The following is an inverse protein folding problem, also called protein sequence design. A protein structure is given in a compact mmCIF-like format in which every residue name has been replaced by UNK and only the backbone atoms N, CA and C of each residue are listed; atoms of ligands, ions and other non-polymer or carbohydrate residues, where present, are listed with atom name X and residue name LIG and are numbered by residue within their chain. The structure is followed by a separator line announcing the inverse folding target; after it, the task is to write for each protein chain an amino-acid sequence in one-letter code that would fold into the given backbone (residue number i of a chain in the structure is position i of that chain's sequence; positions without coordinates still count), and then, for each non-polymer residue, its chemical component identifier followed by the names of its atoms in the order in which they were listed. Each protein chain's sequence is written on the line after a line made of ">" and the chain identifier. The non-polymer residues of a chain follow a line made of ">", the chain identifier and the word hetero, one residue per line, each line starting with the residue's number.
data_IF_181987148654
#
_entry.id   IF_181987148654
#
_cell.length_a   1.000
_cell.length_b   1.000
_cell.length_c   1.000
_cell.angle_alpha   90.00
_cell.angle_beta   90.00
_cell.angle_gamma   90.00
#
_symmetry.space_group_name_H-M   'P 1'
#
loop_
_entity.id
_entity.type
_entity.pdbx_description
1 polymer ?
#
# COMPACT_ATOMS: atom_id res chain seq x y z
N UNK A 1 85.97 9.45 -6.91
CA UNK A 1 85.63 10.46 -7.72
C UNK A 1 84.15 10.96 -6.90
N UNK A 2 83.64 12.04 -5.97
CA UNK A 2 82.36 12.50 -5.63
C UNK A 2 82.05 13.34 -6.72
N UNK A 3 80.22 13.57 -6.57
CA UNK A 3 79.28 14.27 -6.95
C UNK A 3 78.00 13.74 -7.06
N UNK A 4 77.04 14.10 -5.71
CA UNK A 4 75.92 15.11 -5.33
C UNK A 4 75.39 15.80 -6.32
N UNK A 5 73.76 15.60 -5.95
CA UNK A 5 72.50 16.42 -6.12
C UNK A 5 72.21 17.69 -6.91
N UNK A 6 70.59 17.69 -6.99
CA UNK A 6 70.05 18.24 -7.56
C UNK A 6 69.43 19.77 -7.85
N UNK A 7 68.84 20.79 -8.02
CA UNK A 7 67.60 20.69 -8.37
C UNK A 7 67.04 21.75 -9.51
N UNK A 8 65.86 21.41 -10.48
CA UNK A 8 64.86 22.50 -10.23
C UNK A 8 63.91 22.40 -11.39
N UNK A 9 62.59 21.97 -11.20
CA UNK A 9 60.95 22.63 -11.47
C UNK A 9 60.31 21.94 -13.45
N UNK A 10 59.19 21.09 -13.15
CA UNK A 10 58.69 20.69 -13.78
C UNK A 10 57.26 21.02 -13.64
N UNK A 11 56.36 21.90 -14.05
CA UNK A 11 55.23 21.83 -13.74
C UNK A 11 54.16 20.67 -14.45
N UNK A 12 53.83 20.07 -14.13
CA UNK A 12 52.85 19.17 -14.62
C UNK A 12 51.52 19.79 -14.89
N UNK A 13 51.21 19.82 -16.09
CA UNK A 13 49.42 20.87 -16.50
C UNK A 13 48.60 19.46 -16.23
N UNK A 14 47.53 19.50 -15.36
CA UNK A 14 46.43 18.63 -14.92
C UNK A 14 45.81 19.19 -15.94
N UNK A 15 45.18 18.91 -17.66
CA UNK A 15 44.38 18.58 -18.31
C UNK A 15 43.18 18.04 -17.51
N UNK A 16 42.31 18.25 -17.04
CA UNK A 16 41.09 18.51 -16.52
C UNK A 16 39.84 18.46 -18.12
N UNK A 17 40.32 17.17 -18.42
CA UNK A 17 39.14 16.88 -19.40
C UNK A 17 37.65 17.45 -18.51
N UNK A 18 37.03 18.03 -18.59
CA UNK A 18 35.52 18.66 -18.52
C UNK A 18 35.10 18.16 -19.48
N UNK A 19 34.04 16.70 -18.78
CA UNK A 19 32.68 16.48 -19.14
C UNK A 19 32.38 17.39 -19.77
N UNK A 20 32.01 18.48 -20.79
CA UNK A 20 31.20 19.37 -21.08
C UNK A 20 29.62 18.49 -21.52
N UNK A 21 28.47 19.58 -20.87
CA UNK A 21 27.69 18.73 -20.44
C UNK A 21 26.47 17.96 -21.49
N UNK A 22 26.55 16.81 -21.04
CA UNK A 22 25.53 16.43 -21.42
C UNK A 22 24.02 16.63 -20.42
N UNK A 23 23.05 18.09 -21.00
CA UNK A 23 22.09 18.44 -20.44
C UNK A 23 21.11 17.14 -20.86
N UNK A 24 19.88 16.12 -19.78
CA UNK A 24 19.13 16.03 -19.81
C UNK A 24 18.03 16.42 -20.77
N UNK A 25 17.60 15.69 -21.39
CA UNK A 25 16.56 15.89 -22.19
C UNK A 25 15.35 16.99 -21.74
N UNK A 26 15.30 17.99 -21.89
CA UNK A 26 13.96 18.80 -21.33
C UNK A 26 12.38 18.41 -21.56
N UNK A 27 12.28 17.32 -22.42
CA UNK A 27 11.09 16.59 -22.78
C UNK A 27 11.15 15.21 -23.21
N UNK A 28 9.98 14.02 -22.41
CA UNK A 28 9.72 13.02 -22.95
C UNK A 28 9.32 12.81 -24.41
N UNK A 29 9.77 11.87 -25.12
CA UNK A 29 9.22 11.86 -26.58
C UNK A 29 8.85 10.55 -27.29
N UNK A 30 7.70 9.92 -27.43
CA UNK A 30 7.35 8.55 -27.73
C UNK A 30 6.75 8.62 -29.72
N UNK A 31 8.08 8.07 -30.51
CA UNK A 31 7.62 7.71 -31.54
C UNK A 31 7.42 6.22 -32.51
N UNK A 32 6.24 5.99 -33.09
CA UNK A 32 5.83 4.38 -33.51
C UNK A 32 6.08 4.42 -34.79
N UNK A 33 6.34 3.17 -34.77
CA UNK A 33 7.36 3.16 -36.24
C UNK A 33 5.96 1.56 -36.71
N UNK A 34 5.13 1.82 -37.82
CA UNK A 34 4.48 0.55 -38.30
C UNK A 34 5.17 -0.77 -38.56
N UNK A 35 6.11 -1.09 -39.19
CA UNK A 35 7.12 -2.10 -38.84
C UNK A 35 6.88 -3.07 -39.54
N UNK A 36 6.36 -3.33 -40.91
CA UNK A 36 6.13 -4.28 -41.50
C UNK A 36 4.83 -3.98 -41.68
N UNK A 37 3.92 -3.08 -41.29
CA UNK A 37 2.88 -2.68 -42.30
C UNK A 37 2.10 -2.78 -43.33
N UNK A 38 1.55 -3.21 -44.17
CA UNK A 38 1.21 -2.93 -45.54
C UNK A 38 0.17 -1.84 -45.63
N UNK A 39 -0.66 -1.14 -44.66
CA UNK A 39 -1.79 -0.26 -45.33
C UNK A 39 -1.83 0.42 -43.53
N UNK A 40 -2.48 1.77 -43.35
CA UNK A 40 -2.97 2.60 -42.31
C UNK A 40 -1.23 3.29 -41.76
N UNK A 41 -1.67 3.68 -40.52
CA UNK A 41 -0.75 4.96 -40.29
C UNK A 41 -0.32 4.80 -38.83
N UNK A 42 0.99 5.13 -38.42
CA UNK A 42 1.35 4.60 -37.03
C UNK A 42 0.59 6.00 -36.36
N UNK A 43 0.80 5.85 -34.98
CA UNK A 43 0.02 7.34 -34.26
C UNK A 43 1.51 8.56 -34.54
N UNK A 44 0.79 9.90 -34.69
CA UNK A 44 1.75 10.61 -34.29
C UNK A 44 2.79 10.87 -33.16
N UNK A 45 3.65 11.09 -33.21
CA UNK A 45 5.32 11.76 -32.41
C UNK A 45 4.48 11.74 -30.92
N UNK A 46 4.32 11.66 -29.84
CA UNK A 46 3.58 11.89 -28.66
C UNK A 46 4.98 12.78 -27.65
N UNK A 47 4.54 13.83 -27.11
CA UNK A 47 5.85 14.22 -26.55
C UNK A 47 5.42 15.10 -25.02
N UNK A 48 6.23 15.05 -24.11
CA UNK A 48 5.67 15.19 -22.68
C UNK A 48 7.07 16.56 -22.08
N UNK A 49 6.68 17.24 -20.91
CA UNK A 49 6.87 17.76 -20.10
C UNK A 49 8.23 17.31 -19.34
N UNK A 50 9.38 17.52 -19.22
CA UNK A 50 9.73 16.83 -18.18
C UNK A 50 9.35 16.11 -16.49
N UNK A 51 9.44 15.81 -16.33
CA UNK A 51 8.83 14.38 -14.87
C UNK A 51 7.33 14.51 -15.51
N UNK A 52 7.21 14.00 -16.56
CA UNK A 52 5.25 14.43 -16.50
C UNK A 52 5.20 12.98 -17.88
N UNK A 53 4.31 12.15 -17.72
CA UNK A 53 3.96 10.70 -18.26
C UNK A 53 3.25 10.76 -19.48
N UNK A 54 3.20 9.95 -20.39
CA UNK A 54 2.91 9.60 -21.37
C UNK A 54 2.14 8.68 -21.95
N UNK A 55 0.83 9.01 -21.94
CA UNK A 55 -0.47 7.33 -22.27
C UNK A 55 -0.38 7.45 -23.87
N UNK A 56 0.46 5.81 -23.82
CA UNK A 56 0.94 5.66 -25.11
C UNK A 56 -0.65 5.62 -25.84
N UNK A 57 -0.38 5.71 -27.20
CA UNK A 57 -1.59 6.00 -28.58
C UNK A 57 -1.89 4.58 -28.95
N UNK A 58 -3.26 4.57 -28.62
CA UNK A 58 -3.89 3.15 -29.22
C UNK A 58 -3.39 3.04 -30.61
N UNK A 59 -3.90 1.99 -31.78
CA UNK A 59 -3.77 1.91 -33.03
C UNK A 59 -4.72 2.19 -33.68
N UNK A 60 -4.81 3.47 -33.91
CA UNK A 60 -5.69 4.60 -34.00
C UNK A 60 -5.52 4.42 -35.80
N UNK A 61 -4.61 4.49 -36.43
CA UNK A 61 -4.36 4.42 -37.75
C UNK A 61 -4.69 3.27 -38.85
N UNK A 62 -5.29 2.32 -38.17
CA UNK A 62 -5.60 1.07 -38.64
C UNK A 62 -4.84 -0.02 -39.09
N UNK A 63 -3.48 0.38 -38.73
CA UNK A 63 -2.33 -0.44 -39.04
C UNK A 63 -2.49 -1.98 -39.46
N UNK A 64 -2.49 -2.36 -40.83
CA UNK A 64 -3.04 -3.81 -41.17
C UNK A 64 -1.61 -4.37 -41.68
N UNK A 65 -1.66 -5.55 -41.79
CA UNK A 65 -1.23 -6.75 -43.15
C UNK A 65 -1.91 -7.55 -43.78
N UNK A 66 -1.86 -7.42 -45.22
CA UNK A 66 -2.30 -8.49 -45.93
C UNK A 66 -2.14 -9.63 -45.43
N UNK A 67 -1.20 -10.34 -45.00
CA UNK A 67 -0.57 -11.69 -45.18
C UNK A 67 -1.16 -12.53 -44.26
N UNK A 68 -2.43 -11.78 -43.40
CA UNK A 68 -3.22 -12.59 -41.95
C UNK A 68 -3.05 -12.00 -40.88
N UNK A 69 -1.20 -11.29 -40.37
CA UNK A 69 -0.84 -11.23 -39.10
C UNK A 69 -2.07 -9.92 -38.57
N UNK A 70 -2.51 -10.02 -37.61
CA UNK A 70 -2.98 -9.22 -36.16
C UNK A 70 -2.17 -8.20 -35.85
N UNK A 71 -2.67 -7.18 -35.78
CA UNK A 71 -1.56 -6.06 -34.42
C UNK A 71 -2.05 -6.68 -33.07
N UNK A 72 -0.26 -6.45 -32.71
CA UNK A 72 -0.42 -7.32 -31.13
C UNK A 72 -0.34 -5.79 -30.36
N UNK A 73 0.26 -5.17 -30.62
CA UNK A 73 0.80 -3.62 -29.92
C UNK A 73 1.79 -3.24 -30.31
N UNK A 74 2.51 -2.40 -29.31
CA UNK A 74 3.88 -1.59 -29.80
C UNK A 74 5.07 -2.41 -28.54
N UNK A 75 5.92 -2.51 -29.14
CA UNK A 75 7.66 -2.67 -28.70
C UNK A 75 8.72 -2.04 -29.15
N UNK A 76 9.32 -2.10 -27.80
CA UNK A 76 10.62 -1.46 -28.11
C UNK A 76 11.59 -1.86 -29.32
N UNK A 77 11.46 -2.90 -29.70
CA UNK A 77 12.17 -3.52 -30.19
C UNK A 77 11.92 -3.90 -31.81
N UNK A 78 11.76 -3.71 -33.09
CA UNK A 78 11.45 -4.13 -34.67
C UNK A 78 11.22 -5.60 -34.55
N UNK A 79 11.92 -6.67 -33.91
CA UNK A 79 11.44 -8.16 -34.10
C UNK A 79 10.87 -8.31 -32.67
N UNK A 80 10.34 -7.46 -31.79
CA UNK A 80 9.48 -8.15 -31.00
C UNK A 80 9.71 -8.69 -29.96
N UNK A 81 11.56 -8.93 -29.34
CA UNK A 81 11.76 -9.32 -28.68
C UNK A 81 12.22 -8.46 -26.83
N UNK A 82 11.60 -7.03 -27.14
CA UNK A 82 11.90 -5.93 -26.36
C UNK A 82 10.66 -6.03 -25.74
N UNK A 83 10.56 -4.57 -24.76
CA UNK A 83 9.26 -4.06 -23.99
C UNK A 83 8.13 -4.15 -24.48
N UNK A 84 6.83 -5.04 -24.60
CA UNK A 84 5.86 -4.71 -24.90
C UNK A 84 4.82 -3.79 -24.27
N UNK A 85 4.41 -2.94 -24.70
CA UNK A 85 3.64 -1.56 -24.53
C UNK A 85 1.87 -2.11 -25.24
N UNK A 86 1.26 -2.14 -23.81
CA UNK A 86 -0.13 -2.52 -24.70
C UNK A 86 -1.06 -1.15 -25.08
N UNK A 87 -1.96 -0.71 -25.82
CA UNK A 87 -2.14 0.56 -25.83
C UNK A 87 -3.10 1.25 -25.14
N UNK A 88 -2.29 2.68 -24.68
CA UNK A 88 -3.19 3.21 -23.23
C UNK A 88 -1.69 3.16 -22.42
N UNK A 89 -1.02 2.29 -22.29
CA UNK A 89 -0.32 2.11 -21.22
C UNK A 89 0.59 3.47 -20.85
N UNK A 90 0.86 3.88 -20.12
CA UNK A 90 2.25 4.94 -19.41
C UNK A 90 3.17 4.66 -19.83
N UNK A 91 3.73 5.90 -20.24
CA UNK A 91 5.26 5.63 -20.25
C UNK A 91 5.84 7.05 -19.59
N UNK A 92 6.99 6.21 -18.70
CA UNK A 92 7.36 7.55 -17.52
C UNK A 92 8.82 8.24 -17.62
N UNK A 93 9.76 7.31 -18.44
CA UNK A 93 11.30 7.51 -18.42
C UNK A 93 11.49 8.86 -19.31
N UNK A 94 12.82 9.58 -18.66
CA UNK A 94 13.34 10.67 -19.04
C UNK A 94 13.71 10.83 -20.71
N UNK A 95 13.44 9.63 -21.46
CA UNK A 95 14.33 9.29 -22.66
C UNK A 95 13.56 9.47 -23.72
N UNK A 96 13.90 9.69 -25.18
CA UNK A 96 13.15 9.62 -26.24
C UNK A 96 12.86 8.15 -26.47
N UNK A 97 11.77 7.40 -26.52
CA UNK A 97 11.75 5.63 -26.99
C UNK A 97 11.19 5.96 -28.70
N UNK A 98 11.70 5.04 -28.91
CA UNK A 98 11.10 4.29 -29.90
C UNK A 98 10.52 3.58 -30.39
N UNK A 99 8.97 2.65 -30.58
CA UNK A 99 8.15 1.68 -30.72
C UNK A 99 7.80 1.65 -32.05
N UNK A 100 7.55 -0.23 -31.84
CA UNK A 100 7.49 -0.59 -33.29
C UNK A 100 6.37 -1.42 -33.05
N UNK A 101 5.45 -1.47 -34.13
CA UNK A 101 4.46 -2.27 -34.16
C UNK A 101 4.99 -3.92 -34.03
N UNK A 102 4.16 -4.87 -33.00
CA UNK A 102 4.39 -5.86 -33.21
C UNK A 102 3.30 -7.08 -33.56
N UNK A 103 3.53 -7.66 -34.43
CA UNK A 103 2.07 -8.87 -35.26
C UNK A 103 2.00 -10.18 -34.33
N UNK A 104 1.05 -10.30 -34.33
CA UNK A 104 0.66 -11.88 -33.87
C UNK A 104 0.36 -12.77 -35.34
N UNK A 105 1.13 -13.87 -35.22
CA UNK A 105 1.18 -14.70 -36.46
C UNK A 105 -0.52 -15.06 -36.85
N UNK A 106 -1.05 -15.26 -38.05
CA UNK A 106 -2.41 -16.02 -38.20
C UNK A 106 -2.49 -17.34 -37.78
N UNK A 107 -3.93 -17.54 -37.11
CA UNK A 107 -4.41 -18.83 -36.62
C UNK A 107 -3.39 -18.93 -34.83
N UNK A 108 -2.84 -17.89 -34.34
CA UNK A 108 -2.62 -17.73 -32.84
C UNK A 108 -3.69 -17.38 -32.20
N UNK A 109 -4.87 -18.19 -31.04
CA UNK A 109 -5.79 -17.47 -30.44
C UNK A 109 -5.87 -16.46 -29.80
N UNK A 110 -6.76 -15.64 -29.79
CA UNK A 110 -7.02 -14.59 -29.16
C UNK A 110 -7.17 -14.62 -27.82
N UNK A 111 -7.26 -13.85 -26.70
CA UNK A 111 -8.06 -13.11 -25.68
C UNK A 111 -9.11 -13.66 -25.22
N UNK A 112 -10.22 -13.43 -26.31
CA UNK A 112 -11.43 -13.46 -26.92
C UNK A 112 -12.05 -15.25 -27.16
N UNK A 113 -10.81 -15.68 -27.90
CA UNK A 113 -11.09 -16.84 -28.10
C UNK A 113 -10.87 -17.92 -26.39
N UNK A 114 -9.48 -17.62 -25.71
CA UNK A 114 -9.58 -18.00 -24.45
C UNK A 114 -10.47 -17.89 -23.36
N UNK A 115 -11.70 -16.80 -23.50
CA UNK A 115 -12.89 -16.28 -22.75
C UNK A 115 -13.71 -17.66 -23.62
N UNK A 116 -14.08 -17.46 -24.58
CA UNK A 116 -14.96 -18.26 -25.29
C UNK A 116 -14.77 -19.65 -24.56
N UNK A 117 -13.70 -20.71 -24.95
CA UNK A 117 -13.09 -21.93 -23.96
C UNK A 117 -13.62 -21.88 -22.69
N UNK A 118 -13.27 -20.95 -22.04
CA UNK A 118 -13.46 -20.97 -20.46
C UNK A 118 -15.54 -20.89 -20.74
N UNK A 119 -16.11 -19.92 -21.14
CA UNK A 119 -17.67 -20.14 -20.97
C UNK A 119 -18.03 -21.32 -21.42
N UNK A 120 -17.54 -21.98 -22.34
CA UNK A 120 -17.73 -23.12 -23.12
C UNK A 120 -17.50 -24.79 -22.18
N UNK A 121 -16.61 -24.02 -20.96
CA UNK A 121 -15.78 -25.46 -20.14
C UNK A 121 -15.01 -25.98 -20.63
N UNK A 122 -14.71 -25.51 -21.61
CA UNK A 122 -13.35 -26.38 -22.49
C UNK A 122 -11.95 -26.41 -21.36
N UNK A 123 -11.54 -28.01 -21.62
CA UNK A 123 -9.97 -27.58 -21.23
C UNK A 123 -8.92 -26.64 -21.76
N UNK A 124 -8.84 -25.89 -20.83
CA UNK A 124 -7.43 -24.93 -21.31
C UNK A 124 -6.26 -25.35 -21.17
N UNK A 125 -5.53 -26.54 -20.47
CA UNK A 125 -4.33 -26.97 -20.43
C UNK A 125 -3.29 -27.08 -21.10
N UNK A 126 -3.94 -26.65 -22.73
CA UNK A 126 -3.32 -26.87 -23.54
C UNK A 126 -2.89 -25.28 -24.57
N UNK A 127 -4.10 -24.40 -23.85
CA UNK A 127 -4.15 -23.25 -24.84
C UNK A 127 -3.06 -22.29 -24.95
N UNK A 128 -2.71 -21.95 -26.24
CA UNK A 128 -1.67 -21.15 -26.67
C UNK A 128 -2.08 -19.67 -26.45
N UNK A 129 -0.80 -19.41 -25.24
CA UNK A 129 -1.19 -17.98 -24.17
C UNK A 129 -0.13 -16.97 -24.77
N UNK A 130 1.42 -17.80 -25.38
CA UNK A 130 2.62 -16.85 -25.75
C UNK A 130 2.32 -15.97 -26.04
N UNK A 131 0.79 -15.24 -26.77
CA UNK A 131 0.50 -13.79 -27.18
C UNK A 131 -0.43 -12.91 -26.38
N UNK A 132 -0.84 -13.92 -25.56
CA UNK A 132 -1.77 -13.09 -24.65
C UNK A 132 -1.33 -11.98 -23.39
N UNK A 133 -1.55 -10.50 -23.74
CA UNK A 133 -0.66 -9.79 -22.80
C UNK A 133 -1.75 -9.29 -22.12
N UNK A 134 -3.10 -9.58 -21.93
CA UNK A 134 -4.15 -9.43 -20.61
C UNK A 134 -4.46 -10.75 -20.32
N UNK A 135 -4.45 -10.89 -19.11
CA UNK A 135 -5.16 -12.52 -18.25
C UNK A 135 -5.93 -11.75 -16.94
N UNK A 136 -6.47 -10.55 -17.33
CA UNK A 136 -7.68 -9.80 -16.26
C UNK A 136 -8.70 -10.78 -16.00
N UNK A 137 -9.15 -10.80 -14.77
CA UNK A 137 -10.35 -11.74 -14.66
C UNK A 137 -10.77 -12.54 -14.87
N UNK A 138 -9.85 -13.38 -15.78
CA UNK A 138 -10.11 -15.02 -16.59
C UNK A 138 -10.51 -15.99 -15.85
N UNK A 139 -10.37 -16.21 -14.49
CA UNK A 139 -11.32 -17.26 -13.55
C UNK A 139 -12.10 -16.24 -12.67
N UNK A 140 -12.20 -15.12 -13.02
CA UNK A 140 -12.70 -14.45 -11.77
C UNK A 140 -13.91 -14.87 -11.56
N UNK A 141 -14.71 -15.33 -9.99
CA UNK A 141 -15.70 -15.92 -9.75
C UNK A 141 -16.01 -17.01 -10.49
N UNK A 142 -14.74 -17.66 -10.54
CA UNK A 142 -15.07 -19.30 -10.66
C UNK A 142 -14.70 -20.10 -9.67
N UNK A 143 -15.41 -20.08 -8.71
CA UNK A 143 -15.40 -20.15 -7.56
C UNK A 143 -14.65 -22.23 -7.24
N UNK A 144 -15.26 -23.02 -8.07
CA UNK A 144 -14.38 -23.66 -8.67
C UNK A 144 -13.46 -24.38 -9.47
N UNK A 145 -12.64 -23.47 -10.29
CA UNK A 145 -11.15 -23.16 -10.90
C UNK A 145 -10.20 -23.95 -10.65
N UNK A 146 -9.49 -25.09 -10.84
CA UNK A 146 -8.07 -25.42 -10.72
C UNK A 146 -7.52 -26.34 -11.62
N UNK A 147 -8.33 -25.90 -12.73
CA UNK A 147 -7.09 -26.93 -13.96
C UNK A 147 -6.21 -26.31 -14.11
N UNK A 148 -5.18 -27.35 -14.30
CA UNK A 148 -3.66 -27.39 -14.73
C UNK A 148 -3.44 -26.35 -15.84
N UNK A 149 -2.59 -25.36 -15.48
CA UNK A 149 -2.16 -24.02 -16.53
C UNK A 149 -0.51 -23.80 -15.95
N UNK A 150 0.08 -24.55 -15.48
CA UNK A 150 1.45 -24.72 -15.33
C UNK A 150 2.60 -24.39 -16.43
N UNK A 151 1.62 -24.77 -17.39
CA UNK A 151 2.38 -24.81 -19.11
C UNK A 151 2.08 -23.58 -19.75
N UNK A 152 1.30 -23.01 -19.03
CA UNK A 152 1.06 -21.25 -19.92
C UNK A 152 2.26 -20.35 -20.28
N UNK A 153 2.38 -19.75 -20.98
CA UNK A 153 3.59 -19.02 -21.88
C UNK A 153 2.53 -17.42 -21.39
N UNK A 154 3.58 -17.02 -20.40
CA UNK A 154 2.55 -15.51 -19.51
C UNK A 154 4.31 -14.23 -19.84
N UNK A 155 4.81 -14.95 -20.70
CA UNK A 155 5.96 -13.92 -20.83
C UNK A 155 5.50 -12.29 -21.65
N UNK A 156 4.85 -12.52 -22.30
CA UNK A 156 4.26 -11.17 -22.60
C UNK A 156 2.93 -10.80 -21.91
N UNK A 157 2.53 -11.04 -20.71
CA UNK A 157 1.16 -10.71 -19.54
C UNK A 157 2.20 -9.15 -19.09
N UNK A 158 0.89 -8.62 -19.54
CA UNK A 158 1.52 -7.36 -18.89
C UNK A 158 0.46 -7.01 -17.35
N UNK A 159 -0.71 -7.39 -17.74
CA UNK A 159 -1.85 -7.70 -16.52
C UNK A 159 -2.51 -8.93 -15.64
N UNK A 160 -2.30 -8.92 -14.65
CA UNK A 160 -2.98 -10.33 -14.29
C UNK A 160 -3.84 -9.82 -12.77
N UNK A 161 -4.59 -8.60 -13.15
CA UNK A 161 -5.29 -7.98 -11.93
C UNK A 161 -6.48 -8.71 -11.95
N UNK A 162 -7.14 -8.98 -11.01
CA UNK A 162 -8.21 -10.17 -10.45
C UNK A 162 -8.24 -11.78 -10.95
N UNK A 163 -7.12 -11.83 -11.66
CA UNK A 163 -7.28 -13.10 -12.46
C UNK A 163 -7.42 -14.74 -11.69
N UNK A 164 -7.49 -14.79 -10.11
CA UNK A 164 -8.36 -15.63 -10.01
C UNK A 164 -8.74 -15.59 -8.57
N UNK A 165 -9.78 -13.53 -8.86
CA UNK A 165 -10.63 -13.32 -7.50
C UNK A 165 -11.68 -14.16 -7.72
N UNK A 166 -11.93 -14.38 -5.87
CA UNK A 166 -13.25 -15.80 -5.67
C UNK A 166 -12.91 -17.51 -6.24
N UNK A 167 -11.86 -17.13 -6.85
CA UNK A 167 -11.43 -18.71 -7.13
C UNK A 167 -11.04 -19.36 -5.57
N UNK A 168 -12.05 -19.82 -4.83
CA UNK A 168 -12.03 -20.57 -3.85
C UNK A 168 -11.41 -21.23 -3.81
N UNK A 169 -11.53 -22.41 -5.25
CA UNK A 169 -11.04 -23.71 -5.48
C UNK A 169 -9.30 -23.91 -5.58
N UNK A 170 -8.99 -22.50 -5.99
CA UNK A 170 -7.47 -22.48 -6.94
C UNK A 170 -6.38 -23.17 -6.12
N UNK A 171 -5.38 -23.67 -6.35
CA UNK A 171 -3.88 -23.90 -5.62
C UNK A 171 -3.18 -24.48 -6.80
N UNK A 172 -3.85 -24.70 -8.34
CA UNK A 172 -2.73 -24.75 -8.72
C UNK A 172 -1.05 -23.69 -9.11
N UNK A 173 -0.05 -24.64 -9.51
CA UNK A 173 1.65 -24.73 -9.39
C UNK A 173 1.66 -23.34 -10.68
N UNK A 174 2.09 -22.23 -10.48
CA UNK A 174 2.48 -21.25 -11.05
C UNK A 174 3.55 -20.83 -10.91
N UNK A 175 4.16 -21.77 -10.33
CA UNK A 175 6.05 -20.99 -9.77
C UNK A 175 6.27 -21.02 -11.11
N UNK A 176 6.12 -21.69 -12.70
CA UNK A 176 7.64 -21.74 -13.45
C UNK A 176 6.80 -20.28 -14.62
N UNK A 177 5.67 -19.41 -14.31
CA UNK A 177 5.27 -18.46 -14.81
C UNK A 177 6.46 -17.19 -14.98
N UNK A 178 6.85 -16.79 -16.25
CA UNK A 178 7.42 -15.49 -16.25
C UNK A 178 6.30 -14.33 -15.78
N UNK A 179 7.05 -13.46 -15.14
CA UNK A 179 5.98 -12.55 -14.38
C UNK A 179 6.71 -10.98 -14.94
N UNK A 180 8.09 -11.23 -15.06
CA UNK A 180 8.97 -9.83 -15.56
C UNK A 180 8.40 -9.00 -16.08
N UNK A 181 7.29 -9.04 -17.31
CA UNK A 181 6.46 -7.85 -18.14
C UNK A 181 5.36 -7.74 -17.26
N UNK A 182 4.84 -8.02 -15.98
CA UNK A 182 3.71 -7.64 -15.07
C UNK A 182 4.01 -6.79 -14.76
N UNK A 183 2.89 -5.47 -14.59
CA UNK A 183 2.98 -4.20 -14.31
C UNK A 183 1.78 -4.25 -13.56
N UNK A 184 0.72 -4.69 -13.43
CA UNK A 184 -0.49 -5.08 -12.53
C UNK A 184 -0.75 -6.34 -12.23
N UNK A 185 -0.81 -6.66 -10.56
CA UNK A 185 -1.23 -7.67 -10.29
C UNK A 185 -2.55 -7.64 -9.01
N UNK A 186 -3.08 -6.28 -9.08
CA UNK A 186 -4.38 -5.30 -8.37
C UNK A 186 -5.44 -6.83 -7.97
N UNK A 187 -5.11 -7.19 -6.63
CA UNK A 187 -6.66 -8.50 -6.42
C UNK A 187 -6.26 -10.33 -6.69
N UNK A 188 -5.32 -10.17 -7.44
CA UNK A 188 -4.80 -11.64 -8.37
C UNK A 188 -5.65 -13.03 -7.33
N UNK A 189 -5.33 -13.03 -6.30
CA UNK A 189 -5.66 -13.88 -5.15
C UNK A 189 -6.95 -13.93 -4.65
N UNK A 190 -7.61 -12.61 -4.72
CA UNK A 190 -8.72 -12.13 -3.72
C UNK A 190 -9.69 -13.46 -3.37
N UNK A 191 -9.99 -13.43 -1.83
CA UNK A 191 -10.71 -14.68 -1.66
C UNK A 191 -10.38 -15.71 -2.52
N UNK A 192 -9.32 -16.27 -2.47
CA UNK A 192 -8.45 -17.49 -3.16
C UNK A 192 -8.19 -18.43 -2.08
N UNK A 193 -9.46 -18.80 -1.23
CA UNK A 193 -8.88 -19.34 0.01
C UNK A 193 -8.24 -20.36 0.22
N UNK A 194 -7.46 -21.52 -0.80
CA UNK A 194 -7.01 -22.45 -1.15
C UNK A 194 -5.55 -22.54 -1.65
N UNK A 195 -5.53 -21.33 -1.84
CA UNK A 195 -4.57 -20.69 -2.79
C UNK A 195 -3.21 -21.02 -2.03
N UNK A 196 -2.02 -21.50 -2.11
CA UNK A 196 -0.63 -21.13 -1.36
C UNK A 196 0.55 -22.25 -1.68
N UNK A 197 0.64 -21.79 -3.21
CA UNK A 197 1.68 -22.07 -4.55
C UNK A 197 2.62 -21.22 -4.11
N UNK A 198 4.06 -22.17 -3.84
CA UNK A 198 5.34 -20.94 -4.12
C UNK A 198 5.58 -20.05 -5.08
N UNK A 199 5.72 -18.68 -5.17
CA UNK A 199 5.50 -17.44 -5.99
C UNK A 199 7.06 -16.83 -5.49
N UNK A 200 8.09 -17.74 -4.95
CA UNK A 200 9.59 -16.96 -4.89
C UNK A 200 10.51 -16.69 -5.92
N UNK A 201 10.21 -17.44 -6.87
CA UNK A 201 11.04 -17.39 -8.24
C UNK A 201 9.97 -16.18 -9.30
N UNK A 202 9.03 -15.52 -8.71
CA UNK A 202 8.61 -14.66 -9.73
C UNK A 202 9.48 -13.25 -9.86
N UNK A 203 9.33 -12.94 -11.11
CA UNK A 203 10.19 -11.65 -11.11
C UNK A 203 8.91 -10.45 -11.06
N UNK A 204 9.27 -9.20 -9.72
CA UNK A 204 8.14 -8.71 -9.52
C UNK A 204 8.90 -7.16 -9.72
N UNK A 205 9.96 -6.52 -10.32
CA UNK A 205 10.75 -5.60 -10.42
C UNK A 205 9.53 -4.67 -11.63
N UNK A 206 8.95 -5.29 -12.31
CA UNK A 206 8.03 -4.06 -13.45
C UNK A 206 6.89 -3.86 -12.52
N UNK A 207 6.58 -5.08 -11.11
CA UNK A 207 4.92 -4.56 -10.62
C UNK A 207 4.38 -2.71 -10.11
N UNK A 208 3.99 -2.26 -10.15
CA UNK A 208 3.28 -1.13 -9.94
C UNK A 208 2.32 -1.15 -8.86
N UNK A 209 1.43 -1.90 -9.13
CA UNK A 209 0.12 -2.65 -8.24
C UNK A 209 0.27 -3.89 -8.03
N UNK A 210 -0.28 -3.98 -6.28
CA UNK A 210 -0.41 -4.84 -5.87
C UNK A 210 -1.58 -5.17 -4.69
N UNK A 211 -2.27 -3.73 -5.00
CA UNK A 211 -3.16 -3.90 -3.79
C UNK A 211 -4.61 -5.06 -3.80
N UNK A 212 -4.44 -5.79 -2.66
CA UNK A 212 -5.38 -6.74 -2.04
C UNK A 212 -4.95 -8.05 -2.91
N UNK A 213 -3.37 -8.13 -3.34
CA UNK A 213 -3.50 -9.34 -4.10
C UNK A 213 -3.40 -10.76 -3.56
N UNK A 214 -3.43 -10.42 -2.32
CA UNK A 214 -3.60 -11.72 -1.58
C UNK A 214 -4.89 -11.33 -0.40
N UNK A 215 -5.95 -9.95 -0.55
CA UNK A 215 -6.98 -10.19 0.26
C UNK A 215 -7.52 -11.49 0.27
N UNK A 216 -7.59 -12.25 1.96
CA UNK A 216 -8.64 -13.23 1.96
C UNK A 216 -8.05 -14.56 1.65
N UNK A 217 -7.10 -14.73 1.13
CA UNK A 217 -6.53 -15.76 0.24
C UNK A 217 -5.68 -16.66 1.88
N UNK A 218 -6.79 -17.42 2.21
CA UNK A 218 -6.57 -17.58 3.98
C UNK A 218 -5.26 -18.52 4.29
N UNK A 219 -4.75 -19.04 3.55
CA UNK A 219 -3.92 -20.44 3.68
C UNK A 219 -2.48 -19.76 2.97
N UNK A 220 -2.66 -18.58 2.25
CA UNK A 220 -0.84 -18.43 1.60
C UNK A 220 -0.09 -17.48 2.60
N UNK A 221 1.29 -18.58 2.94
CA UNK A 221 1.95 -18.28 3.49
C UNK A 221 3.56 -18.80 2.92
N UNK A 222 3.44 -18.88 1.46
CA UNK A 222 5.08 -18.88 0.69
C UNK A 222 6.05 -18.06 0.44
N UNK A 223 7.25 -18.11 0.55
CA UNK A 223 7.86 -17.31 0.65
C UNK A 223 8.33 -16.10 -0.41
N UNK A 224 8.34 -15.15 -0.19
CA UNK A 224 8.35 -14.09 -0.94
C UNK A 224 9.30 -12.89 -0.85
N UNK A 225 10.23 -13.09 0.17
CA UNK A 225 11.23 -12.38 0.62
C UNK A 225 12.58 -11.80 -0.49
N UNK A 226 12.58 -12.58 -1.77
CA UNK A 226 13.04 -12.40 -2.47
C UNK A 226 12.47 -11.31 -3.69
N UNK A 227 11.23 -10.66 -3.92
CA UNK A 227 10.50 -9.95 -4.40
C UNK A 227 11.01 -8.57 -4.45
N UNK A 228 10.76 -8.12 -5.83
CA UNK A 228 11.40 -6.59 -5.45
C UNK A 228 10.34 -5.81 -5.92
N UNK A 229 10.28 -5.24 -4.68
CA UNK A 229 8.90 -4.38 -4.89
C UNK A 229 9.74 -2.95 -4.57
N UNK A 230 10.67 -2.40 -5.20
CA UNK A 230 10.96 -0.92 -5.46
C UNK A 230 10.08 0.01 -6.00
N UNK A 231 9.93 -0.76 -7.28
CA UNK A 231 8.66 0.09 -7.87
C UNK A 231 7.09 0.05 -7.64
N UNK A 232 6.77 -0.92 -6.87
CA UNK A 232 5.34 -0.71 -5.84
C UNK A 232 5.11 0.44 -5.42
N UNK A 233 3.82 1.09 -5.89
CA UNK A 233 3.24 2.43 -5.18
C UNK A 233 2.30 2.05 -4.54
N UNK A 234 1.54 0.97 -4.51
CA UNK A 234 0.40 0.60 -4.32
C UNK A 234 0.00 -0.71 -3.49
N UNK A 235 0.62 -1.04 -2.49
CA UNK A 235 0.46 -2.03 -1.80
C UNK A 235 -0.79 -1.77 -0.36
N UNK A 236 -2.01 -1.52 -0.55
CA UNK A 236 -3.03 -1.38 0.37
C UNK A 236 -3.60 -2.72 0.20
N UNK A 237 -4.13 -3.25 1.46
CA UNK A 237 -4.92 -4.65 1.56
C UNK A 237 -4.68 -4.99 1.36
N UNK A 238 -2.64 -5.58 0.79
CA UNK A 238 -2.07 -6.69 0.21
C UNK A 238 -1.77 -8.22 0.75
N UNK A 239 -2.33 -7.97 2.23
CA UNK A 239 -2.33 -9.36 2.86
C UNK A 239 -3.49 -9.33 4.21
N UNK A 240 -4.46 -8.18 3.55
CA UNK A 240 -6.02 -7.87 4.01
C UNK A 240 -6.76 -9.51 4.29
N UNK A 241 -6.67 -9.68 5.51
CA UNK A 241 -7.34 -11.20 6.28
C UNK A 241 -6.85 -12.14 5.42
N UNK A 242 -5.25 -12.15 5.03
CA UNK A 242 -4.54 -13.63 4.70
C UNK A 242 -4.17 -14.01 6.22
N UNK A 243 -5.02 -14.98 6.51
CA UNK A 243 -5.14 -15.53 8.41
C UNK A 243 -3.73 -16.27 8.13
N UNK A 244 -3.11 -17.08 7.63
CA UNK A 244 -2.33 -17.30 8.11
C UNK A 244 -0.55 -16.90 7.62
N UNK A 245 -0.57 -16.13 6.59
CA UNK A 245 0.09 -14.81 6.66
C UNK A 245 1.29 -14.92 7.91
N UNK A 246 2.41 -15.03 7.74
CA UNK A 246 3.64 -14.42 8.38
C UNK A 246 4.79 -14.94 7.74
N UNK A 247 5.45 -14.97 6.76
CA UNK A 247 6.67 -14.66 5.85
C UNK A 247 7.08 -14.00 6.14
N UNK A 248 8.66 -13.60 6.06
CA UNK A 248 9.57 -12.91 6.15
C UNK A 248 9.80 -11.92 5.11
N UNK A 249 9.10 -10.64 5.18
CA UNK A 249 9.42 -9.36 3.94
C UNK A 249 10.05 -8.67 4.45
N UNK A 250 11.07 -8.80 5.45
CA UNK A 250 12.17 -7.55 5.93
C UNK A 250 13.01 -6.98 4.96
N UNK A 251 13.04 -7.47 4.04
CA UNK A 251 14.19 -7.09 2.70
C UNK A 251 13.81 -6.10 2.04
N UNK A 252 12.43 -6.39 2.13
CA UNK A 252 11.33 -5.06 0.76
C UNK A 252 11.66 -3.90 1.22
N UNK A 253 12.40 -3.31 -0.07
CA UNK A 253 12.41 -1.55 -0.70
C UNK A 253 11.23 -1.19 -0.79
N UNK A 254 10.61 -0.53 0.52
CA UNK A 254 8.74 0.13 0.58
C UNK A 254 9.00 1.58 0.00
N UNK A 255 10.18 1.95 -0.52
CA UNK A 255 10.31 3.04 -0.65
C UNK A 255 9.87 4.33 -1.55
N UNK A 256 8.99 3.86 -1.96
CA UNK A 256 7.86 3.75 -3.64
C UNK A 256 6.67 3.54 -2.51
N UNK A 257 6.11 3.35 -2.28
CA UNK A 257 4.86 3.10 -1.77
C UNK A 257 4.17 4.52 -0.73
N UNK A 258 3.37 4.57 -2.04
CA UNK A 258 2.69 5.75 -1.16
C UNK A 258 1.45 5.43 0.14
N UNK A 259 1.07 3.83 -0.12
CA UNK A 259 -0.10 3.95 0.98
C UNK A 259 -0.02 2.16 1.33
N UNK A 260 -0.43 2.18 2.83
CA UNK A 260 -0.01 1.14 3.23
C UNK A 260 -1.68 0.93 3.90
N UNK A 261 -2.42 1.25 3.35
CA UNK A 261 -4.14 0.96 4.01
C UNK A 261 -4.27 -0.08 4.23
N UNK A 262 -4.93 -0.36 5.36
CA UNK A 262 -5.03 -2.12 6.07
C UNK A 262 -4.32 -3.33 5.32
N UNK A 263 -2.76 -2.77 5.49
CA UNK A 263 -2.15 -3.94 4.14
C UNK A 263 -2.10 -5.55 5.13
N UNK A 264 -2.20 -5.62 6.41
CA UNK A 264 -2.26 -6.20 7.48
C UNK A 264 -3.74 -6.84 8.15
N UNK A 265 -4.58 -6.04 7.36
CA UNK A 265 -5.93 -5.89 8.12
C UNK A 265 -6.86 -7.65 8.93
N UNK A 266 -6.73 -7.85 9.28
CA UNK A 266 -7.31 -9.12 10.25
C UNK A 266 -6.34 -10.18 9.69
N UNK A 267 -4.86 -9.76 9.00
CA UNK A 267 -3.67 -11.25 9.47
C UNK A 267 -3.39 -11.88 10.86
N UNK A 268 -4.14 -12.72 11.28
CA UNK A 268 -4.22 -12.74 12.63
C UNK A 268 -2.99 -13.68 12.92
N UNK A 269 -2.43 -14.02 12.08
CA UNK A 269 -0.93 -15.01 12.48
C UNK A 269 0.26 -13.73 11.82
N UNK A 270 0.30 -12.81 11.60
CA UNK A 270 1.34 -11.94 11.07
C UNK A 270 2.01 -11.43 12.23
N UNK A 271 3.21 -11.54 12.36
CA UNK A 271 4.32 -11.00 13.90
C UNK A 271 5.88 -11.01 13.09
N UNK A 272 5.67 -10.76 12.00
CA UNK A 272 7.00 -10.33 11.29
C UNK A 272 7.56 -9.09 11.45
N UNK A 273 9.37 -9.14 11.81
CA UNK A 273 9.79 -8.20 11.58
C UNK A 273 10.15 -7.40 10.32
N UNK A 274 9.27 -5.76 9.94
CA UNK A 274 9.58 -4.82 9.05
C UNK A 274 9.89 -3.51 9.87
N UNK A 275 10.91 -3.55 10.72
CA UNK A 275 11.67 -2.18 11.16
C UNK A 275 12.82 -1.46 10.50
N UNK A 276 13.14 -1.94 8.88
CA UNK A 276 13.78 -1.81 8.24
C UNK A 276 12.82 -1.51 6.84
N UNK A 277 11.89 -1.28 6.64
CA UNK A 277 11.01 -0.42 5.62
C UNK A 277 11.12 1.10 5.60
N UNK A 278 11.43 1.38 4.57
CA UNK A 278 11.38 2.72 4.28
C UNK A 278 9.65 3.23 4.07
N UNK A 279 9.58 4.01 5.18
CA UNK A 279 7.64 4.56 5.16
C UNK A 279 8.12 6.13 5.10
N UNK A 280 8.95 6.70 4.31
CA UNK A 280 9.21 8.25 4.71
C UNK A 280 7.86 9.08 3.11
N UNK A 281 7.80 7.80 2.76
CA UNK A 281 6.45 8.29 1.32
C UNK A 281 5.73 8.28 1.60
N UNK A 282 5.17 7.22 2.72
CA UNK A 282 3.34 6.95 2.63
C UNK A 282 2.94 7.92 3.59
N UNK A 283 1.83 8.01 2.96
CA UNK A 283 1.16 9.46 3.42
C UNK A 283 -0.47 8.95 3.67
N UNK A 284 -0.86 7.50 4.32
CA UNK A 284 -1.75 6.65 4.80
C UNK A 284 -1.50 5.54 5.24
N UNK A 285 -1.88 5.51 6.53
CA UNK A 285 -1.39 4.11 7.42
C UNK A 285 -2.77 3.58 7.62
N UNK A 286 -4.39 4.11 7.88
CA UNK A 286 -4.90 4.09 8.10
C UNK A 286 -5.01 1.98 7.94
N UNK A 287 -5.74 1.20 9.28
CA UNK A 287 -6.18 0.05 9.62
C UNK A 287 -5.29 -0.64 9.33
N UNK A 288 -3.89 -0.46 9.06
CA UNK A 288 -2.33 -1.05 8.51
C UNK A 288 -2.39 -2.00 9.61
N UNK A 289 -2.52 -2.38 10.96
CA UNK A 289 -2.47 -3.53 11.76
C UNK A 289 -3.65 -3.54 12.15
N UNK A 290 -4.85 -3.27 11.58
CA UNK A 290 -6.59 -3.96 12.21
C UNK A 290 -6.92 -5.36 12.75
N UNK A 291 -6.81 -5.69 14.05
CA UNK A 291 -7.24 -7.26 13.66
C UNK A 291 -5.81 -8.10 13.73
N UNK A 292 -5.19 -7.32 13.11
CA UNK A 292 -3.22 -8.56 13.84
C UNK A 292 -2.92 -8.84 14.49
N UNK A 293 -3.63 -9.49 15.78
CA UNK A 293 -3.76 -9.90 17.20
C UNK A 293 -2.48 -10.31 17.33
N UNK A 294 -1.75 -10.75 17.11
CA UNK A 294 -0.55 -11.18 17.22
C UNK A 294 0.50 -10.13 16.94
N UNK A 295 0.13 -9.10 16.40
CA UNK A 295 1.38 -8.32 16.08
C UNK A 295 1.89 -7.65 16.81
N UNK A 296 3.23 -7.91 17.23
CA UNK A 296 4.29 -7.28 18.22
C UNK A 296 5.75 -6.99 17.78
N UNK A 297 5.86 -6.60 16.85
CA UNK A 297 7.72 -6.18 16.24
C UNK A 297 7.74 -4.61 16.25
N UNK A 298 8.77 -4.17 16.15
CA UNK A 298 9.36 -3.04 16.38
C UNK A 298 9.32 -2.12 15.22
N UNK A 299 8.93 -1.04 15.20
CA UNK A 299 8.25 0.01 14.10
C UNK A 299 8.80 1.69 14.87
N UNK A 300 9.87 1.69 15.40
CA UNK A 300 10.16 2.69 15.54
C UNK A 300 10.86 3.55 15.06
N UNK A 301 11.44 2.58 14.21
CA UNK A 301 12.49 3.50 13.11
C UNK A 301 12.07 3.82 12.03
N UNK A 302 10.36 4.06 11.82
CA UNK A 302 10.06 3.94 10.63
C UNK A 302 9.49 5.73 10.80
N UNK A 303 9.80 6.06 9.40
CA UNK A 303 9.97 7.79 9.23
C UNK A 303 8.27 7.93 8.46
N UNK A 304 7.44 8.87 9.56
CA UNK A 304 5.83 9.15 9.63
C UNK A 304 5.71 10.36 9.66
N UNK A 305 6.91 10.83 9.17
CA UNK A 305 6.59 12.67 8.83
C UNK A 305 5.08 12.85 8.33
N UNK A 306 4.91 12.09 6.86
CA UNK A 306 4.46 12.80 6.05
C UNK A 306 3.28 12.23 6.13
N UNK A 307 2.86 11.36 7.00
CA UNK A 307 1.44 10.44 7.50
C UNK A 307 -0.12 11.08 7.80
N UNK A 308 -0.45 11.55 7.20
CA UNK A 308 -1.62 12.28 8.19
C UNK A 308 -3.39 11.36 8.58
N UNK A 309 -3.03 10.15 8.08
CA UNK A 309 -4.13 9.23 8.62
C UNK A 309 -3.46 8.18 9.37
N UNK A 310 -3.99 7.60 10.65
CA UNK A 310 -3.52 6.94 11.52
C UNK A 310 -4.63 6.17 12.40
N UNK A 311 -5.72 6.61 11.83
CA UNK A 311 -7.44 5.39 12.25
C UNK A 311 -7.14 4.06 12.20
N UNK A 312 -7.22 3.83 13.12
CA UNK A 312 -7.60 2.08 13.48
C UNK A 312 -6.34 1.15 12.98
N UNK A 313 -5.14 1.82 13.27
CA UNK A 313 -3.89 1.42 12.75
C UNK A 313 -3.74 0.06 13.72
N UNK A 314 -4.11 0.62 15.04
CA UNK A 314 -3.31 -1.16 15.89
C UNK A 314 -5.05 -1.70 16.35
N UNK A 315 -5.78 -1.04 16.20
CA UNK A 315 -7.66 -1.29 16.56
C UNK A 315 -7.64 -2.83 16.34
N UNK A 316 -8.23 -3.73 17.53
CA UNK A 316 -8.00 -5.04 18.19
C UNK A 316 -6.38 -5.61 17.41
N UNK A 317 -5.26 -5.11 18.09
CA UNK A 317 -4.14 -5.19 17.81
C UNK A 317 -4.05 -6.03 18.87
N UNK A 318 -4.37 -7.04 19.54
CA UNK A 318 -4.00 -7.62 21.50
C UNK A 318 -2.99 -7.39 21.33
N UNK A 319 -2.10 -8.00 21.00
CA UNK A 319 -1.01 -8.23 21.32
C UNK A 319 0.15 -7.05 21.55
N UNK A 320 0.06 -6.01 20.80
CA UNK A 320 0.66 -4.36 20.54
C UNK A 320 1.06 -4.45 21.99
N UNK A 321 2.64 -4.32 22.24
CA UNK A 321 2.84 -3.58 23.11
C UNK A 321 4.56 -2.66 23.12
N UNK A 322 4.84 -2.36 21.74
CA UNK A 322 6.35 -2.36 21.61
C UNK A 322 6.31 -0.35 21.29
N UNK A 323 7.45 0.30 21.85
CA UNK A 323 7.67 1.50 22.00
C UNK A 323 7.47 2.18 20.41
N UNK A 324 6.33 3.65 20.26
CA UNK A 324 6.26 3.96 19.38
C UNK A 324 6.24 6.01 19.72
N UNK A 325 7.00 5.89 20.66
CA UNK A 325 7.36 7.14 21.20
C UNK A 325 8.08 7.85 20.27
N UNK A 326 8.75 7.08 19.58
CA UNK A 326 9.45 7.81 18.12
C UNK A 326 8.52 8.66 16.67
N UNK A 327 7.70 7.37 16.79
CA UNK A 327 6.89 8.22 15.53
C UNK A 327 6.83 9.73 15.38
N UNK A 328 6.85 10.42 13.85
CA UNK A 328 6.35 11.98 13.66
C UNK A 328 4.68 11.72 14.16
N UNK A 329 3.91 12.16 14.79
CA UNK A 329 2.83 12.69 14.40
C UNK A 329 2.36 14.21 13.86
N UNK A 330 3.30 15.06 13.78
CA UNK A 330 3.13 16.68 13.29
C UNK A 330 2.31 16.82 12.16
N UNK A 331 2.19 15.48 11.23
CA UNK A 331 1.13 15.88 10.25
C UNK A 331 -0.14 14.89 10.24
N UNK A 332 -0.41 14.72 11.44
CA UNK A 332 -1.81 13.84 11.60
C UNK A 332 -2.86 14.38 12.04
N UNK A 333 -4.14 14.08 11.54
CA UNK A 333 -5.55 15.05 11.31
C UNK A 333 -6.06 14.03 12.12
N UNK A 334 -6.31 12.98 11.68
CA UNK A 334 -6.60 11.90 12.68
C UNK A 334 -6.44 11.00 13.44
N UNK A 335 -6.67 10.18 14.48
CA UNK A 335 -6.55 8.82 15.74
C UNK A 335 -7.93 7.96 15.89
N UNK A 336 -8.59 8.54 15.01
CA UNK A 336 -9.77 7.71 15.25
C UNK A 336 -9.53 6.36 15.74
N UNK A 337 -9.97 5.60 16.93
CA UNK A 337 -9.91 4.53 16.72
C UNK A 337 -8.65 3.51 17.10
N UNK A 338 -7.17 4.57 16.93
CA UNK A 338 -6.25 4.10 16.59
C UNK A 338 -5.69 2.76 17.17
N UNK A 339 -6.48 2.92 18.90
CA UNK A 339 -5.88 1.94 20.05
C UNK A 339 -7.13 1.11 20.23
N UNK A 340 -8.51 1.45 19.56
CA UNK A 340 -9.02 1.01 19.98
C UNK A 340 -9.40 -1.06 20.58
N UNK A 341 -9.56 -1.40 21.51
CA UNK A 341 -9.68 -2.77 22.14
C UNK A 341 -7.86 -3.69 21.45
N UNK A 342 -7.04 -2.63 21.36
CA UNK A 342 -5.52 -2.99 21.92
C UNK A 342 -4.89 -3.35 23.30
N UNK A 343 -5.68 -4.81 23.82
CA UNK A 343 -5.79 -4.80 25.26
C UNK A 343 -4.07 -5.13 25.65
N UNK A 344 -3.10 -5.15 25.13
CA UNK A 344 -1.85 -4.99 26.06
C UNK A 344 -1.21 -4.03 25.70
N UNK A 345 -1.70 -2.57 25.17
CA UNK A 345 -0.96 -1.36 24.63
C UNK A 345 -0.69 -0.57 25.92
N UNK A 346 0.13 -0.25 26.51
CA UNK A 346 0.93 0.27 27.52
C UNK A 346 1.87 1.53 27.67
N UNK A 347 2.32 1.84 25.94
CA UNK A 347 3.46 2.59 25.80
C UNK A 347 3.43 3.88 26.16
N UNK A 348 4.87 4.56 26.30
CA UNK A 348 4.74 6.16 26.58
C UNK A 348 4.49 6.96 24.97
N UNK A 349 3.34 7.73 24.98
CA UNK A 349 3.50 8.47 23.82
C UNK A 349 3.05 10.21 23.92
N UNK A 350 3.68 10.23 25.56
CA UNK A 350 3.33 11.76 25.97
C UNK A 350 4.21 12.95 24.83
N UNK A 351 4.99 12.36 24.04
CA UNK A 351 5.80 13.50 23.35
C UNK A 351 5.27 13.37 22.00
N UNK A 352 4.15 12.54 21.73
CA UNK A 352 3.36 12.91 20.00
C UNK A 352 3.01 14.27 19.90
N UNK A 353 3.15 14.62 18.95
CA UNK A 353 2.70 16.12 18.60
C UNK A 353 1.10 15.67 18.48
N UNK A 354 0.17 16.49 19.14
CA UNK A 354 -1.11 16.26 18.39
C UNK A 354 -1.88 17.56 18.36
N UNK A 355 -0.98 18.44 17.55
CA UNK A 355 -1.79 19.98 17.40
C UNK A 355 -2.45 20.26 15.89
N UNK A 356 -2.41 19.56 15.27
CA UNK A 356 -3.16 19.10 14.07
C UNK A 356 -4.07 18.19 14.30
N UNK A 357 -4.52 17.31 15.45
CA UNK A 357 -5.26 16.15 15.18
C UNK A 357 -6.75 16.73 15.55
N UNK A 358 -7.67 16.14 14.53
CA UNK A 358 -9.02 16.94 15.28
C UNK A 358 -10.47 15.74 15.28
N UNK A 359 -9.75 14.57 15.68
CA UNK A 359 -10.71 13.52 15.74
C UNK A 359 -9.75 12.80 16.39
N UNK A 360 -10.32 12.12 17.98
CA UNK A 360 -9.62 11.67 18.62
C UNK A 360 -11.00 10.56 19.27
N UNK A 361 -11.71 10.26 18.65
CA UNK A 361 -13.24 9.67 19.30
C UNK A 361 -12.41 8.12 19.11
N UNK A 362 -12.64 7.15 19.94
CA UNK A 362 -12.64 5.79 20.39
C UNK A 362 -10.63 5.40 20.69
N UNK A 363 -10.54 6.24 20.60
CA UNK A 363 -8.70 6.36 20.24
C UNK A 363 -8.35 5.22 21.38
N UNK A 364 -8.60 5.35 22.94
CA UNK A 364 -8.18 4.16 23.95
C UNK A 364 -9.70 3.31 24.31
N UNK A 365 -10.72 3.46 23.45
CA UNK A 365 -12.08 2.42 24.10
C UNK A 365 -11.82 1.02 23.84
N UNK A 366 -11.82 0.73 24.92
CA UNK A 366 -11.39 -0.78 25.20
C UNK A 366 -10.28 -1.45 25.45
N UNK A 367 -9.15 -0.02 25.41
CA UNK A 367 -7.94 -0.63 25.43
C UNK A 367 -7.22 -0.65 27.30
N UNK A 368 -7.71 -2.12 27.86
CA UNK A 368 -7.67 -2.61 29.11
C UNK A 368 -6.65 -1.81 30.25
N UNK A 369 -5.32 -2.18 29.43
CA UNK A 369 -3.81 -1.44 30.09
C UNK A 369 -2.95 -0.46 30.17
N UNK A 370 -3.85 0.66 29.04
CA UNK A 370 -3.24 1.69 28.91
C UNK A 370 -3.43 2.53 29.78
N UNK A 371 -2.09 3.39 30.66
CA UNK A 371 -2.19 4.07 31.82
C UNK A 371 -0.78 4.82 31.56
N UNK A 372 -0.85 5.43 30.49
CA UNK A 372 0.57 6.34 30.11
C UNK A 372 0.20 8.00 30.40
N UNK A 373 1.04 9.05 30.97
CA UNK A 373 0.87 10.40 31.18
C UNK A 373 -0.24 10.84 29.62
N UNK A 374 -0.61 11.67 29.25
CA UNK A 374 -1.11 12.44 27.97
C UNK A 374 -0.85 13.90 28.71
N UNK A 375 -1.02 14.56 29.56
CA UNK A 375 -0.78 15.66 29.49
C UNK A 375 0.03 17.01 29.26
N UNK A 376 0.64 16.30 28.29
CA UNK A 376 1.91 17.21 27.31
C UNK A 376 0.87 17.19 25.90
N UNK A 377 0.01 16.26 25.62
CA UNK A 377 -1.27 16.43 24.04
C UNK A 377 -1.36 18.27 24.10
N UNK A 378 -1.56 18.00 22.98
CA UNK A 378 -2.36 19.84 22.39
C UNK A 378 -3.59 19.19 21.87
N UNK A 379 -4.46 19.16 22.84
CA UNK A 379 -5.55 19.22 22.28
C UNK A 379 -6.46 20.68 21.84
N UNK A 380 -5.86 21.73 21.20
CA UNK A 380 -7.00 23.03 21.27
C UNK A 380 -7.58 22.71 19.71
N UNK A 381 -7.47 21.99 18.76
CA UNK A 381 -8.06 21.36 17.73
C UNK A 381 -8.98 20.63 17.39
N UNK A 382 -8.87 19.70 18.11
CA UNK A 382 -9.61 18.78 18.56
C UNK A 382 -11.28 18.95 18.86
N UNK A 383 -12.10 18.42 18.04
CA UNK A 383 -13.46 18.09 17.68
C UNK A 383 -14.57 17.12 18.27
N UNK A 384 -13.94 16.27 17.96
CA UNK A 384 -14.31 14.73 18.06
C UNK A 384 -13.68 14.00 19.20
N UNK A 385 -14.04 13.91 20.27
CA UNK A 385 -13.88 12.67 21.49
C UNK A 385 -14.78 11.74 21.93
N UNK A 386 -15.50 11.27 21.22
CA UNK A 386 -16.63 10.15 21.40
C UNK A 386 -15.80 9.03 21.60
N UNK A 387 -16.67 8.60 23.00
CA UNK A 387 -15.71 7.19 23.12
C UNK A 387 -14.43 7.16 23.45
N UNK A 388 -13.57 8.31 23.70
CA UNK A 388 -12.06 7.85 23.61
C UNK A 388 -11.40 7.05 24.58
N UNK A 389 -11.85 7.09 26.04
CA UNK A 389 -11.47 6.48 26.71
C UNK A 389 -12.87 5.24 27.22
N UNK A 390 -13.80 4.86 26.43
CA UNK A 390 -15.00 4.51 26.52
C UNK A 390 -14.23 2.46 27.06
N UNK A 391 -14.75 1.88 28.47
CA UNK A 391 -14.03 1.08 29.47
C UNK A 391 -12.72 0.89 29.03
N UNK A 392 -11.76 1.86 28.76
CA UNK A 392 -10.47 1.50 29.26
C UNK A 392 -10.10 1.41 30.57
N UNK A 393 -10.15 0.48 31.07
CA UNK A 393 -9.97 -0.03 32.44
C UNK A 393 -8.95 0.62 33.41
N UNK A 394 -7.68 0.55 33.08
CA UNK A 394 -7.10 1.02 33.88
C UNK A 394 -6.55 2.61 33.91
N UNK A 395 -7.23 3.31 32.65
CA UNK A 395 -6.66 4.58 32.39
C UNK A 395 -7.25 5.46 33.59
N UNK A 396 -6.28 6.09 34.38
CA UNK A 396 -6.38 7.35 35.36
C UNK A 396 -5.19 8.21 35.86
N UNK A 397 -4.82 8.92 34.30
CA UNK A 397 -3.91 10.17 34.05
C UNK A 397 -4.86 11.35 34.56
N UNK A 398 -3.79 12.32 34.65
CA UNK A 398 -4.00 13.72 34.94
C UNK A 398 -4.63 14.48 33.62
N UNK A 399 -5.31 15.09 32.88
CA UNK A 399 -5.66 15.76 31.81
C UNK A 399 -6.20 16.75 32.10
N UNK A 400 -6.37 17.14 33.54
CA UNK A 400 -6.99 18.92 33.84
C UNK A 400 -6.43 19.68 32.90
N UNK A 401 -4.97 20.16 31.96
CA UNK A 401 -4.18 20.76 31.28
C UNK A 401 -4.77 20.29 29.34
N UNK A 402 -5.68 19.79 29.37
CA UNK A 402 -6.44 20.03 28.23
C UNK A 402 -6.97 20.87 27.38
N UNK A 403 -7.10 21.45 26.48
CA UNK A 403 -7.73 22.36 25.65
C UNK A 403 -8.89 21.68 24.79
N UNK A 404 -10.26 22.10 25.75
CA UNK A 404 -11.48 21.45 25.51
C UNK A 404 -12.24 22.38 24.65
N UNK A 405 -12.06 23.81 24.20
CA UNK A 405 -12.68 24.86 24.19
C UNK A 405 -13.31 24.50 22.47
N UNK A 406 -12.22 23.96 21.99
CA UNK A 406 -12.84 23.47 20.40
C UNK A 406 -13.57 22.34 20.24
N UNK A 407 -13.66 20.96 21.15
CA UNK A 407 -14.62 19.84 21.02
C UNK A 407 -15.86 20.25 20.92
N UNK A 408 -16.59 19.44 20.21
CA UNK A 408 -17.96 19.44 19.77
C UNK A 408 -18.85 18.24 20.19
N UNK A 409 -17.71 17.24 19.92
CA UNK A 409 -18.69 15.81 21.03
C UNK A 409 -17.64 15.03 22.23
N UNK A 410 -18.37 14.77 23.13
CA UNK A 410 -17.82 14.21 24.59
C UNK A 410 -18.76 13.19 24.42
N UNK A 411 -19.86 12.50 23.59
CA UNK A 411 -20.60 10.99 24.06
C UNK A 411 -19.77 10.03 24.60
N UNK A 412 -20.50 9.49 25.71
CA UNK A 412 -19.46 8.31 26.63
C UNK A 412 -17.66 8.41 26.67
N UNK A 413 -17.18 9.39 26.69
CA UNK A 413 -15.91 9.82 27.01
C UNK A 413 -15.42 9.05 27.63
N UNK A 414 -15.94 8.88 28.73
CA UNK A 414 -15.45 7.94 30.12
C UNK A 414 -15.92 6.87 30.13
N UNK A 415 -17.39 6.14 29.74
CA UNK A 415 -18.56 5.30 30.10
C UNK A 415 -17.90 4.24 30.12
N UNK A 416 -18.23 3.34 31.45
CA UNK A 416 -17.67 1.95 32.13
C UNK A 416 -15.87 2.17 32.08
N UNK A 417 -15.18 3.46 32.05
CA UNK A 417 -13.98 3.89 32.79
C UNK A 417 -13.50 3.42 34.19
N UNK A 418 -13.42 2.08 34.33
CA UNK A 418 -13.54 1.84 35.94
C UNK A 418 -12.57 2.57 37.00
N UNK A 419 -11.29 3.02 36.50
CA UNK A 419 -10.07 3.29 37.45
C UNK A 419 -10.37 4.93 36.94
N UNK A 420 -10.90 5.99 36.65
CA UNK A 420 -11.03 6.64 35.96
C UNK A 420 -11.46 7.76 37.23
N UNK A 421 -10.63 8.96 38.20
CA UNK A 421 -11.58 9.72 38.57
C UNK A 421 -10.62 10.83 38.96
N UNK A 422 -10.06 11.48 37.81
CA UNK A 422 -9.34 12.87 37.75
C UNK A 422 -10.05 13.83 37.40
N UNK A 423 -9.68 15.56 38.42
CA UNK A 423 -10.35 16.62 38.05
C UNK A 423 -10.60 17.13 36.83
N UNK A 424 -11.27 17.40 36.31
CA UNK A 424 -11.83 17.65 34.49
C UNK A 424 -12.70 19.18 34.85
N UNK A 425 -12.53 19.57 36.32
CA UNK A 425 -13.52 20.45 36.50
C UNK A 425 -12.87 21.98 36.20
N UNK A 426 -11.64 22.09 35.83
CA UNK A 426 -11.14 22.84 34.28
C UNK A 426 -11.70 23.47 33.05
N UNK A 427 -11.78 21.95 32.62
CA UNK A 427 -12.24 22.03 31.12
C UNK A 427 -13.31 22.87 30.87
N UNK A 428 -12.98 23.93 29.20
CA UNK A 428 -13.84 24.68 28.65
C UNK A 428 -14.93 23.90 27.83
N UNK A 429 -15.90 23.29 28.14
CA UNK A 429 -17.20 22.57 27.40
C UNK A 429 -18.29 23.23 27.00
N UNK A 430 -18.05 24.34 26.81
CA UNK A 430 -19.28 25.13 26.28
C UNK A 430 -19.77 25.24 25.19
N UNK A 431 -18.68 24.67 24.25
CA UNK A 431 -18.74 24.56 22.96
C UNK A 431 -19.28 22.76 21.85
N UNK A 432 -19.46 22.04 23.36
CA UNK A 432 -20.13 20.65 23.29
C UNK A 432 -21.33 20.29 22.88
N UNK A 433 -22.14 20.28 21.71
CA UNK A 433 -22.93 19.57 21.20
C UNK A 433 -23.63 18.02 21.29
N UNK A 434 -23.02 17.15 21.21
CA UNK A 434 -22.81 15.92 21.43
C UNK A 434 -22.91 15.35 22.72
N UNK A 435 -23.59 15.51 24.05
CA UNK A 435 -22.85 15.34 25.08
C UNK A 435 -23.60 13.89 25.58
N UNK A 436 -23.72 13.03 26.38
CA UNK A 436 -24.57 12.00 27.07
C UNK A 436 -23.35 10.37 27.25
N UNK A 437 -24.01 9.84 28.71
CA UNK A 437 -22.99 9.21 29.19
C UNK A 437 -21.92 9.45 29.51
N UNK A 438 -21.20 10.67 29.72
CA UNK A 438 -20.29 11.19 29.61
C UNK A 438 -19.03 10.23 30.80
N UNK A 439 -19.87 9.97 31.74
CA UNK A 439 -19.17 8.97 32.71
C UNK A 439 -19.83 8.04 33.35
N UNK A 440 -20.82 7.22 32.68
CA UNK A 440 -21.91 6.63 33.14
C UNK A 440 -21.61 5.27 33.42
N UNK A 441 -22.10 4.57 34.16
CA UNK A 441 -21.41 2.90 34.48
C UNK A 441 -20.62 2.38 35.60
N UNK A 442 -19.81 1.93 35.21
CA UNK A 442 -18.61 1.65 35.88
C UNK A 442 -17.58 2.88 36.60
N UNK A 443 -17.62 3.97 35.75
CA UNK A 443 -16.42 4.96 36.07
C UNK A 443 -16.58 5.71 37.80
N UNK A 444 -15.57 5.86 38.01
CA UNK A 444 -15.79 6.59 39.51
C UNK A 444 -15.67 7.86 39.72
N UNK A 445 -16.03 8.63 38.48
CA UNK A 445 -15.68 9.89 38.58
C UNK A 445 -16.97 10.68 39.13
N UNK A 446 -16.34 11.44 40.50
CA UNK A 446 -17.26 12.43 41.03
C UNK A 446 -17.70 13.31 40.28
N UNK A 447 -18.90 13.61 40.71
CA UNK A 447 -19.57 14.95 40.21
C UNK A 447 -18.78 16.56 40.28
N UNK A 448 -17.71 16.59 41.65
CA UNK A 448 -17.00 17.84 41.88
C UNK A 448 -15.75 17.67 40.81
N UNK A 449 -15.90 16.56 40.25
CA UNK A 449 -14.17 16.39 38.87
C UNK A 449 -14.89 16.79 37.70
N UNK A 450 -16.19 16.72 37.75
CA UNK A 450 -16.67 17.16 36.20
C UNK A 450 -16.64 18.56 35.84
N UNK A 451 -16.38 18.67 34.34
CA UNK A 451 -16.61 19.98 33.70
C UNK A 451 -17.81 20.68 34.11
N UNK A 452 -17.49 21.83 34.52
CA UNK A 452 -18.86 22.85 34.96
C UNK A 452 -19.25 23.00 33.76
N UNK A 453 -20.51 22.17 33.28
CA UNK A 453 -21.00 22.88 32.15
C UNK A 453 -23.00 22.83 32.35
N UNK A 454 -23.47 23.52 31.98
CA UNK A 454 -25.38 23.26 32.06
C UNK A 454 -25.55 22.19 31.08
N UNK A 455 -25.32 20.52 31.04
CA UNK A 455 -25.31 19.31 30.63
C UNK A 455 -26.65 18.94 31.77
N UNK A 456 -27.83 19.56 31.12
CA UNK A 456 -28.96 19.01 31.99
C UNK A 456 -28.55 16.93 31.64
N UNK A 457 -28.26 16.56 32.05
CA UNK A 457 -28.51 14.92 32.55
C UNK A 457 -29.49 14.76 31.84
N UNK A 458 -29.99 14.45 30.64
CA UNK A 458 -31.05 13.82 30.18
C UNK A 458 -30.56 12.46 29.83
N UNK A 459 -30.46 11.39 31.17
CA UNK A 459 -31.19 9.96 30.99
C UNK A 459 -32.10 9.66 29.97
N UNK A 460 -32.11 9.09 29.25
CA UNK A 460 -33.21 8.04 28.45
C UNK A 460 -32.89 7.30 27.90
#
# INVERSE_FOLDING_TARGET
>A
MKTRFTPWGIFTLLIVLSLTGCTEPEWNSVEYLANGADSGKAPEKQQSGKNSYIILSDNYGDLSRDDGYRFGGWDTEPDGTGVNYSPGATYHEPRPLTLYAWWIPPGVPTRADLDAALENGDDVTGFNTSYITDMSSLFQNDSHFNQDISRWNTGSVTNMSHMFAFAHSFNQDISRWDTGSVADMEQMFLDAHSFNQPLGDWDTSHVIRMTGMFWGASKFDQDISHWDVSHVIWMDTLFARTKAFNCDISTWDTGSAKTMEGMFWGATAFNRNISRWDTGSVEDMNQMFHGALIYNQDISPWDTSSVTDMSRMFEDTRAFNRDISGLDTSAVRTMYGMFWAAKAFNQDISEWDTANVTDMSYMFAETDRFNQPLSRWNTSSVIDMTQMFYKAEAFNQDLSGWDTSSVRKMYGMFEDASSFDRDLSSWEVGAVEYYGNFSEGDCPLSASHHPRSDWSETAD
#
